data_IF_691704376124
#
_entry.id   IF_691704376124
#
_cell.length_a   1.000
_cell.length_b   1.000
_cell.length_c   1.000
_cell.angle_alpha   90.00
_cell.angle_beta   90.00
_cell.angle_gamma   90.00
#
_symmetry.space_group_name_H-M   'P 1'
#
loop_
_entity.id
_entity.type
_entity.pdbx_description
1 polymer ?
#
# COMPACT_ATOMS: atom_id res chain seq x y z
N UNK A 1 0.83 22.57 14.82
CA UNK A 1 1.25 21.14 13.82
C UNK A 1 2.08 21.93 12.83
N UNK A 2 3.01 21.14 12.33
CA UNK A 2 3.43 21.72 10.89
C UNK A 2 2.97 21.80 10.10
N UNK A 3 2.86 22.28 8.98
CA UNK A 3 1.74 22.49 8.03
C UNK A 3 1.98 21.61 6.70
N UNK A 4 1.48 20.82 6.12
CA UNK A 4 1.82 19.79 4.79
C UNK A 4 1.86 21.46 3.63
N UNK A 5 3.17 20.39 2.85
CA UNK A 5 3.02 21.56 1.96
C UNK A 5 3.09 20.58 0.26
N UNK A 6 2.49 21.24 -0.60
CA UNK A 6 3.41 20.38 -2.20
C UNK A 6 4.60 20.74 -2.19
N UNK A 7 5.53 19.74 -2.19
CA UNK A 7 7.02 19.89 -2.46
C UNK A 7 6.88 20.19 -4.05
N UNK A 8 6.80 19.15 -4.90
CA UNK A 8 6.38 19.44 -6.53
C UNK A 8 5.13 18.29 -6.66
N UNK A 9 4.88 18.72 -8.01
CA UNK A 9 3.74 17.61 -8.47
C UNK A 9 4.66 17.40 -9.92
N UNK A 10 4.68 16.21 -10.12
CA UNK A 10 5.49 15.40 -11.76
C UNK A 10 4.21 15.01 -12.04
N UNK A 11 4.36 14.70 -13.52
CA UNK A 11 3.36 14.53 -14.76
C UNK A 11 3.85 13.37 -15.53
N UNK A 12 3.33 12.29 -15.67
CA UNK A 12 3.55 11.00 -16.29
C UNK A 12 3.15 10.81 -17.47
N UNK A 13 3.09 10.02 -18.47
CA UNK A 13 2.44 9.59 -19.57
C UNK A 13 2.75 8.49 -19.54
N UNK A 14 1.59 7.59 -19.86
CA UNK A 14 1.86 6.03 -20.66
C UNK A 14 2.52 5.56 -21.03
N UNK A 15 3.73 6.45 -21.49
CA UNK A 15 4.87 5.76 -22.29
C UNK A 15 6.20 6.00 -21.24
N UNK A 16 6.31 6.42 -20.06
CA UNK A 16 7.13 7.20 -19.40
C UNK A 16 7.47 6.72 -18.36
N UNK A 17 6.77 5.62 -18.17
CA UNK A 17 6.66 4.25 -16.61
C UNK A 17 8.09 4.01 -16.29
N UNK A 18 8.74 3.66 -17.36
CA UNK A 18 10.00 3.74 -16.60
C UNK A 18 11.48 4.18 -16.74
N UNK A 19 10.75 5.44 -17.30
CA UNK A 19 11.97 5.93 -17.52
C UNK A 19 11.78 7.54 -16.34
N UNK A 20 10.76 7.59 -15.54
CA UNK A 20 10.30 8.48 -14.52
C UNK A 20 10.78 7.42 -13.36
N UNK A 21 10.47 6.28 -13.28
CA UNK A 21 10.64 5.76 -12.05
C UNK A 21 9.06 5.80 -11.00
N UNK A 22 8.52 6.28 -11.92
CA UNK A 22 6.97 6.29 -11.73
C UNK A 22 6.00 5.53 -12.04
N UNK A 23 5.69 4.28 -11.39
CA UNK A 23 4.76 3.25 -11.56
C UNK A 23 3.33 3.71 -11.00
N UNK A 24 2.20 3.04 -11.19
CA UNK A 24 1.07 3.02 -11.04
C UNK A 24 0.92 2.76 -9.13
N UNK A 25 2.13 1.70 -9.08
CA UNK A 25 2.53 1.49 -7.44
C UNK A 25 4.14 1.57 -7.92
N UNK A 26 4.61 1.80 -6.55
CA UNK A 26 5.70 1.95 -6.37
C UNK A 26 6.53 2.15 -4.89
N UNK A 27 7.15 1.67 -4.25
CA UNK A 27 7.77 1.83 -3.27
C UNK A 27 8.97 2.08 -2.95
N UNK A 28 9.64 3.17 -1.93
CA UNK A 28 10.88 3.13 -1.82
C UNK A 28 12.24 1.75 -1.00
N UNK A 29 12.59 1.39 -1.26
CA UNK A 29 13.63 0.31 -0.37
C UNK A 29 13.71 1.03 0.41
N UNK A 30 14.50 0.64 1.75
CA UNK A 30 15.35 0.77 2.67
C UNK A 30 16.61 1.79 2.44
N UNK A 31 17.40 1.72 1.04
CA UNK A 31 18.21 1.91 1.01
C UNK A 31 18.09 3.41 0.38
N UNK A 32 17.33 3.68 -0.11
CA UNK A 32 16.60 4.82 -1.07
C UNK A 32 16.33 4.86 -2.64
N UNK A 33 16.41 3.60 -3.45
CA UNK A 33 16.18 3.09 -4.41
C UNK A 33 14.83 2.95 -4.57
N UNK A 34 14.57 3.14 -5.64
CA UNK A 34 12.64 3.19 -6.03
C UNK A 34 12.25 1.43 -6.69
N UNK A 35 11.28 0.79 -6.37
CA UNK A 35 10.82 -0.25 -6.49
C UNK A 35 9.22 0.12 -7.77
N UNK A 36 9.24 -0.12 -8.82
CA UNK A 36 8.33 0.45 -9.53
C UNK A 36 7.39 -0.68 -10.17
N UNK A 37 6.62 -0.81 -9.98
CA UNK A 37 5.53 -2.05 -10.22
C UNK A 37 4.43 -1.89 -11.43
N UNK A 38 4.73 -2.71 -12.60
CA UNK A 38 3.89 -2.61 -13.70
C UNK A 38 3.00 -4.05 -13.83
N UNK A 39 1.76 -3.45 -12.82
CA UNK A 39 1.03 -5.04 -12.42
C UNK A 39 0.36 -5.15 -13.48
N UNK A 40 -0.14 -4.57 -14.46
CA UNK A 40 -1.01 -5.16 -15.66
C UNK A 40 0.08 -6.10 -16.92
N UNK A 41 1.23 -5.67 -16.50
CA UNK A 41 2.39 -6.18 -17.90
C UNK A 41 3.50 -7.04 -17.20
N UNK A 42 2.77 -7.15 -16.04
CA UNK A 42 3.35 -8.63 -15.19
C UNK A 42 4.93 -8.44 -14.92
N UNK A 43 5.33 -7.11 -14.52
CA UNK A 43 7.35 -6.70 -14.80
C UNK A 43 7.28 -5.90 -13.17
N UNK A 44 8.02 -5.98 -12.56
CA UNK A 44 8.52 -4.92 -11.96
C UNK A 44 10.15 -3.96 -12.58
N UNK A 45 10.41 -3.19 -11.88
CA UNK A 45 11.51 -2.40 -12.16
C UNK A 45 12.76 -1.92 -11.20
N UNK A 46 13.89 -1.84 -11.10
CA UNK A 46 14.37 -1.10 -9.83
C UNK A 46 14.81 -0.19 -10.70
N UNK A 47 15.14 1.29 -9.71
CA UNK A 47 15.23 2.34 -10.03
C UNK A 47 16.58 3.03 -9.11
N UNK A 48 17.72 3.05 -9.91
CA UNK A 48 18.11 4.01 -9.07
C UNK A 48 17.88 4.79 -8.44
N UNK A 49 19.00 5.77 -7.70
CA UNK A 49 19.00 7.19 -7.37
C UNK A 49 19.20 8.26 -8.02
N UNK A 50 19.50 8.03 -9.37
CA UNK A 50 19.52 8.91 -10.45
C UNK A 50 18.55 8.60 -11.68
N UNK A 51 17.50 7.97 -11.17
CA UNK A 51 16.39 7.97 -12.45
C UNK A 51 16.93 6.42 -13.36
N UNK A 52 18.05 5.91 -12.89
CA UNK A 52 18.17 4.66 -14.13
C UNK A 52 17.42 3.57 -13.55
N UNK A 53 16.89 3.14 -14.62
CA UNK A 53 16.86 1.56 -14.70
C UNK A 53 17.87 0.74 -14.28
N UNK A 54 18.19 -0.09 -13.31
CA UNK A 54 18.91 -0.31 -12.80
C UNK A 54 18.92 -2.20 -13.26
N UNK A 55 17.93 -2.97 -13.19
CA UNK A 55 16.89 -4.05 -13.64
C UNK A 55 15.80 -4.41 -13.94
N UNK A 56 14.91 -5.29 -14.52
CA UNK A 56 13.53 -5.74 -14.55
C UNK A 56 13.63 -7.25 -13.84
N UNK A 57 12.26 -7.25 -13.42
CA UNK A 57 12.09 -8.86 -13.21
C UNK A 57 10.92 -9.06 -13.47
N UNK A 58 10.75 -10.43 -14.68
CA UNK A 58 9.32 -10.55 -15.59
C UNK A 58 9.76 -11.64 -16.12
N UNK A 59 8.89 -12.45 -16.06
CA UNK A 59 8.44 -14.00 -16.85
C UNK A 59 9.75 -13.80 -18.34
N UNK A 60 10.14 -12.86 -18.91
CA UNK A 60 10.96 -12.80 -20.07
C UNK A 60 11.59 -11.12 -20.22
N UNK A 61 12.48 -11.21 -20.82
CA UNK A 61 12.90 -9.66 -20.62
C UNK A 61 12.01 -8.40 -21.25
N UNK A 62 12.31 -7.30 -20.58
CA UNK A 62 11.07 -6.48 -21.00
C UNK A 62 12.19 -5.71 -22.14
N UNK A 63 12.67 -5.09 -21.61
CA UNK A 63 14.01 -3.86 -21.88
C UNK A 63 15.00 -4.52 -22.74
N UNK A 64 15.45 -3.70 -23.79
CA UNK A 64 16.97 -4.55 -24.41
C UNK A 64 18.10 -3.58 -23.68
N UNK A 65 19.05 -4.14 -23.40
CA UNK A 65 20.28 -4.07 -22.60
C UNK A 65 20.37 -3.86 -21.23
N UNK A 66 18.84 -3.69 -20.57
CA UNK A 66 18.77 -3.79 -18.99
C UNK A 66 18.44 -5.56 -18.36
N UNK A 67 19.42 -5.95 -17.16
CA UNK A 67 19.15 -6.90 -16.95
C UNK A 67 17.86 -7.41 -16.31
N UNK A 68 17.38 -8.79 -16.72
CA UNK A 68 16.22 -9.28 -16.25
C UNK A 68 16.08 -10.57 -15.17
N UNK A 69 15.58 -10.41 -14.21
CA UNK A 69 15.43 -11.34 -13.52
C UNK A 69 14.45 -12.37 -13.79
N UNK A 70 14.04 -14.17 -14.45
CA UNK A 70 13.16 -14.20 -14.88
C UNK A 70 12.65 -15.03 -13.74
N UNK A 71 11.52 -14.09 -13.37
CA UNK A 71 10.98 -14.85 -12.10
C UNK A 71 8.81 -14.70 -13.42
N UNK A 72 8.48 -15.71 -12.29
CA UNK A 72 7.14 -16.06 -12.85
C UNK A 72 6.21 -15.17 -12.17
N UNK A 73 6.02 -14.03 -12.83
CA UNK A 73 5.39 -12.45 -11.85
C UNK A 73 3.88 -12.69 -12.63
N UNK A 74 3.03 -12.52 -12.06
CA UNK A 74 1.31 -13.06 -12.81
C UNK A 74 0.76 -11.31 -11.95
N UNK A 75 0.74 -10.26 -12.58
CA UNK A 75 -0.18 -9.25 -11.70
C UNK A 75 0.54 -8.81 -10.48
N UNK A 76 1.68 -9.01 -10.50
CA UNK A 76 2.86 -8.28 -8.81
C UNK A 76 1.91 -6.88 -8.28
N UNK A 77 1.75 -7.15 -6.88
CA UNK A 77 1.26 -5.61 -6.68
C UNK A 77 2.05 -4.79 -5.67
N UNK A 78 3.06 -5.60 -4.91
CA UNK A 78 3.64 -5.28 -3.74
C UNK A 78 5.11 -6.01 -3.90
N UNK A 79 5.95 -4.87 -3.21
CA UNK A 79 7.53 -5.58 -2.88
C UNK A 79 7.63 -4.84 -1.22
N UNK A 80 8.57 -5.87 -0.56
CA UNK A 80 9.07 -5.23 0.28
C UNK A 80 10.66 -6.05 0.51
N UNK A 81 11.15 -5.56 1.76
CA UNK A 81 12.98 -6.21 1.89
C UNK A 81 12.82 -7.11 3.12
N UNK A 82 13.67 -8.17 2.84
CA UNK A 82 14.06 -8.67 4.03
C UNK A 82 15.40 -8.35 4.60
N UNK A 83 15.68 -8.52 5.92
CA UNK A 83 16.85 -8.33 6.48
C UNK A 83 18.25 -8.62 5.59
N UNK A 84 18.20 -9.62 4.90
CA UNK A 84 19.10 -9.71 4.21
C UNK A 84 19.79 -9.46 2.68
N UNK A 85 18.42 -7.78 2.87
CA UNK A 85 18.78 -7.44 1.44
C UNK A 85 17.95 -7.99 0.31
N UNK A 86 17.54 -9.07 0.26
CA UNK A 86 16.61 -9.76 -0.83
C UNK A 86 15.25 -9.24 -1.14
N UNK A 87 14.66 -9.03 -2.27
CA UNK A 87 13.16 -8.64 -2.11
C UNK A 87 11.88 -9.64 -2.25
N UNK A 88 10.87 -9.35 -1.44
CA UNK A 88 9.81 -10.12 -1.40
C UNK A 88 8.57 -9.40 -2.73
N UNK A 89 8.12 -10.05 -3.63
CA UNK A 89 7.10 -10.03 -4.74
C UNK A 89 6.26 -10.75 -4.55
N UNK A 90 4.85 -10.19 -4.24
CA UNK A 90 4.03 -10.95 -4.16
C UNK A 90 2.74 -10.40 -4.86
N UNK A 91 2.59 -11.28 -5.72
CA UNK A 91 1.56 -11.66 -7.33
C UNK A 91 0.55 -12.14 -6.77
N UNK A 92 -0.32 -11.33 -7.61
CA UNK A 92 -1.90 -11.45 -7.21
C UNK A 92 -2.95 -12.54 -7.94
N UNK A 93 -2.22 -12.43 -9.20
CA UNK A 93 -2.67 -13.22 -10.23
C UNK A 93 -2.58 -14.63 -9.87
N UNK A 94 -1.69 -15.10 -9.82
CA UNK A 94 -1.33 -16.67 -9.70
C UNK A 94 -0.88 -16.63 -7.67
N UNK A 95 -1.23 -15.54 -6.92
CA UNK A 95 -1.39 -16.29 -5.86
C UNK A 95 0.13 -16.57 -5.26
N UNK A 96 1.05 -16.07 -5.58
CA UNK A 96 2.75 -16.59 -5.23
C UNK A 96 3.42 -15.17 -4.69
N UNK A 97 4.60 -15.70 -3.87
CA UNK A 97 5.14 -14.66 -3.13
C UNK A 97 6.67 -15.47 -4.03
N UNK A 98 7.61 -14.39 -4.49
CA UNK A 98 8.88 -14.98 -5.01
C UNK A 98 9.74 -13.87 -3.95
N UNK A 99 10.90 -14.75 -3.86
CA UNK A 99 11.96 -14.01 -2.78
C UNK A 99 13.44 -13.99 -4.53
N UNK A 100 13.40 -12.28 -4.76
CA UNK A 100 14.53 -11.92 -5.64
C UNK A 100 15.99 -11.77 -4.87
N UNK A 101 16.46 -12.21 -5.11
CA UNK A 101 18.15 -11.99 -4.94
C UNK A 101 18.76 -11.21 -6.08
N UNK A 102 19.03 -9.55 -5.23
CA UNK A 102 19.38 -8.76 -6.48
C UNK A 102 21.24 -8.64 -7.13
N UNK A 103 22.18 -9.10 -6.34
CA UNK A 103 22.95 -9.62 -6.13
C UNK A 103 23.38 -10.51 -7.61
N UNK A 104 22.59 -11.96 -7.20
CA UNK A 104 22.88 -12.78 -8.15
C UNK A 104 22.11 -12.69 -9.41
N UNK A 105 20.83 -11.94 -9.16
CA UNK A 105 20.14 -11.48 -10.09
C UNK A 105 19.03 -12.85 -10.64
N UNK A 106 18.38 -13.44 -9.35
CA UNK A 106 17.88 -14.81 -9.58
C UNK A 106 16.12 -14.72 -8.68
N UNK A 107 15.68 -15.14 -8.87
CA UNK A 107 14.19 -15.34 -8.18
C UNK A 107 13.67 -16.30 -8.12
N UNK A 108 13.27 -17.12 -6.80
CA UNK A 108 12.52 -18.50 -6.30
C UNK A 108 11.57 -18.27 -5.37
N UNK A 109 10.27 -19.01 -5.96
CA UNK A 109 9.26 -19.14 -5.61
C UNK A 109 9.13 -19.65 -4.02
N UNK A 110 9.28 -18.29 -3.11
CA UNK A 110 9.12 -18.97 -1.76
C UNK A 110 7.38 -19.12 -1.11
N UNK A 111 6.84 -19.17 -1.37
CA UNK A 111 5.24 -19.35 -1.05
C UNK A 111 4.52 -19.65 -1.97
N UNK A 112 3.60 -20.87 -2.61
CA UNK A 112 2.34 -21.07 -3.10
C UNK A 112 0.98 -21.07 -1.95
N UNK A 113 0.41 -20.00 -2.30
CA UNK A 113 -0.55 -19.74 -1.79
C UNK A 113 -1.57 -20.23 -2.14
N UNK A 114 -2.25 -21.29 -3.17
CA UNK A 114 -2.89 -22.06 -3.53
C UNK A 114 -2.62 -22.98 -3.13
N UNK A 115 -1.58 -24.04 -2.72
CA UNK A 115 -1.10 -24.89 -1.91
C UNK A 115 -1.13 -24.84 -0.35
N UNK A 116 -1.71 -23.58 0.23
CA UNK A 116 -1.87 -23.29 1.64
C UNK A 116 -3.57 -22.98 1.31
N UNK A 117 -4.18 -23.05 0.76
CA UNK A 117 -5.85 -22.80 0.47
C UNK A 117 -6.11 -21.43 0.44
N UNK A 118 -4.96 -20.47 -0.18
CA UNK A 118 -5.37 -18.65 -0.04
C UNK A 118 -6.33 -18.84 -0.96
N UNK A 119 -7.49 -17.62 -1.33
CA UNK A 119 -7.77 -17.02 -2.44
C UNK A 119 -7.11 -16.46 -3.79
N UNK A 120 -7.01 -15.56 -2.77
CA UNK A 120 -5.45 -14.53 -3.56
C UNK A 120 -3.93 -14.00 -2.52
N UNK A 121 -3.72 -13.59 -3.26
CA UNK A 121 -2.29 -12.70 -2.60
C UNK A 121 -2.38 -11.64 -2.38
N UNK A 122 -2.47 -10.80 -1.22
CA UNK A 122 -2.18 -9.44 -1.48
C UNK A 122 -0.81 -8.99 -1.05
N UNK A 123 -0.87 -7.64 -0.63
CA UNK A 123 1.08 -7.16 -0.32
C UNK A 123 1.01 -7.95 0.80
N UNK A 124 3.12 -7.78 0.60
CA UNK A 124 3.45 -8.68 1.54
C UNK A 124 4.61 -7.80 2.20
N UNK A 125 4.51 -7.90 3.60
CA UNK A 125 5.32 -6.87 4.33
C UNK A 125 6.08 -7.36 5.69
N UNK A 126 7.55 -6.99 5.60
CA UNK A 126 8.27 -7.57 6.33
C UNK A 126 8.14 -6.98 7.71
N UNK A 127 8.24 -7.41 9.16
CA UNK A 127 8.40 -6.80 10.49
C UNK A 127 9.78 -6.96 11.10
N UNK A 128 9.60 -6.26 12.17
CA UNK A 128 11.10 -5.98 12.51
C UNK A 128 11.55 -7.49 13.45
N UNK A 129 11.26 -8.45 13.39
CA UNK A 129 11.48 -9.63 13.66
C UNK A 129 11.83 -10.68 12.40
N UNK A 130 11.30 -9.98 11.12
CA UNK A 130 11.75 -10.56 10.00
C UNK A 130 10.83 -11.11 9.53
N UNK A 131 9.80 -11.59 10.29
CA UNK A 131 8.20 -12.50 9.81
C UNK A 131 8.05 -11.65 8.06
N UNK A 132 7.36 -12.65 7.32
CA UNK A 132 6.45 -11.70 6.46
C UNK A 132 5.08 -12.16 6.52
N UNK A 133 3.99 -10.97 6.41
CA UNK A 133 2.85 -10.70 6.96
C UNK A 133 2.40 -10.98 5.55
N UNK A 134 1.19 -11.40 5.24
CA UNK A 134 0.67 -11.27 3.92
C UNK A 134 -0.89 -11.41 3.81
N UNK A 135 -1.52 -9.99 3.10
CA UNK A 135 -3.02 -10.04 3.32
C UNK A 135 -3.73 -10.75 2.33
N UNK A 136 -4.95 -11.55 2.41
CA UNK A 136 -5.54 -12.43 1.96
C UNK A 136 -6.85 -11.27 1.10
N UNK A 137 -6.92 -10.99 0.02
CA UNK A 137 -7.73 -9.82 -0.04
C UNK A 137 -9.31 -10.30 0.19
N UNK A 138 -9.71 -11.36 -0.42
CA UNK A 138 -11.45 -11.50 -0.60
C UNK A 138 -11.70 -12.73 0.01
N UNK A 139 -10.19 -13.45 0.70
CA UNK A 139 -10.32 -14.61 1.79
C UNK A 139 -10.33 -13.58 3.40
N UNK A 140 -10.01 -12.41 3.28
CA UNK A 140 -10.67 -11.79 4.61
C UNK A 140 -9.83 -12.49 5.70
N UNK A 141 -8.23 -12.71 5.28
CA UNK A 141 -7.75 -13.60 6.24
C UNK A 141 -6.42 -12.28 6.24
N UNK A 142 -5.47 -12.73 7.08
CA UNK A 142 -4.06 -12.23 7.61
C UNK A 142 -3.27 -13.15 7.75
N UNK A 143 -2.07 -13.70 7.06
CA UNK A 143 -1.12 -14.68 7.01
C UNK A 143 0.09 -14.16 7.64
N UNK A 144 0.61 -15.32 8.76
CA UNK A 144 2.22 -14.69 9.04
C UNK A 144 3.07 -15.65 8.82
N UNK A 145 4.30 -15.80 8.11
CA UNK A 145 5.06 -16.69 7.51
C UNK A 145 6.49 -16.13 8.46
N UNK A 146 7.49 -17.37 8.18
CA UNK A 146 8.85 -17.18 8.76
C UNK A 146 9.57 -16.78 7.51
N UNK A 147 10.75 -16.27 7.69
CA UNK A 147 11.78 -15.89 6.40
C UNK A 147 11.71 -17.06 5.07
N UNK A 148 11.89 -18.13 5.84
CA UNK A 148 11.79 -19.38 4.75
C UNK A 148 10.50 -19.49 4.15
N UNK A 149 9.37 -18.68 4.32
CA UNK A 149 8.35 -18.93 3.99
C UNK A 149 7.42 -20.02 4.61
N UNK A 150 7.15 -20.83 5.84
CA UNK A 150 7.01 -21.66 6.15
C UNK A 150 5.63 -20.74 6.86
N UNK A 151 4.31 -21.11 7.28
CA UNK A 151 3.45 -20.33 7.60
C UNK A 151 3.39 -20.29 9.29
N UNK A 152 3.24 -19.83 9.92
CA UNK A 152 3.45 -19.94 11.47
C UNK A 152 2.07 -19.47 12.07
N UNK A 153 1.29 -18.44 11.51
CA UNK A 153 -0.17 -18.59 12.15
C UNK A 153 -1.13 -17.75 10.97
N UNK A 154 -2.70 -17.74 11.14
CA UNK A 154 -3.58 -17.01 10.23
C UNK A 154 -4.56 -16.58 11.57
N UNK A 155 -4.70 -15.03 10.66
CA UNK A 155 -5.78 -14.02 11.65
C UNK A 155 -6.94 -14.06 10.85
N UNK A 156 -7.84 -13.66 11.51
CA UNK A 156 -9.14 -13.80 10.56
C UNK A 156 -10.02 -15.22 10.33
N UNK A 157 -11.43 -15.18 10.70
CA UNK A 157 -12.14 -16.57 10.26
C UNK A 157 -12.37 -16.61 8.85
N UNK A 158 -12.06 -15.55 7.73
CA UNK A 158 -12.49 -15.69 6.57
C UNK A 158 -14.06 -15.78 6.57
N UNK A 159 -14.78 -15.10 7.32
CA UNK A 159 -16.22 -14.38 7.39
C UNK A 159 -15.68 -12.63 7.04
N UNK A 160 -16.69 -12.48 6.59
CA UNK A 160 -16.59 -10.58 6.46
C UNK A 160 -17.48 -9.75 7.61
N UNK A 161 -17.20 -9.36 8.34
CA UNK A 161 -18.05 -8.31 9.29
C UNK A 161 -16.69 -7.06 9.80
N UNK A 162 -17.80 -6.28 10.26
CA UNK A 162 -16.76 -5.17 11.25
C UNK A 162 -17.10 -5.45 12.85
N UNK A 163 -16.26 -5.02 13.28
CA UNK A 163 -15.87 -5.28 14.97
C UNK A 163 -15.41 -3.86 15.64
N UNK A 164 -15.86 -3.35 16.36
CA UNK A 164 -15.08 -2.31 16.81
C UNK A 164 -14.30 -2.60 18.35
N UNK A 165 -14.91 -3.62 18.55
CA UNK A 165 -13.89 -4.02 20.21
C UNK A 165 -12.49 -4.97 20.30
N UNK A 166 -11.92 -4.96 20.75
CA UNK A 166 -11.03 -5.84 20.93
C UNK A 166 -11.28 -7.30 20.40
N UNK A 167 -10.72 -8.00 19.55
CA UNK A 167 -10.88 -9.19 19.41
C UNK A 167 -9.57 -10.57 19.30
N UNK A 168 -9.78 -11.54 19.47
CA UNK A 168 -8.56 -12.23 19.36
C UNK A 168 -8.39 -12.66 18.08
N UNK A 169 -7.48 -13.12 17.88
CA UNK A 169 -6.85 -13.88 15.75
C UNK A 169 -7.99 -14.41 15.74
N UNK A 170 -8.48 -15.65 15.74
CA UNK A 170 -9.57 -16.56 15.67
C UNK A 170 -11.01 -16.03 15.59
N UNK A 171 -11.79 -14.82 16.06
CA UNK A 171 -12.34 -14.32 16.43
C UNK A 171 -12.19 -13.62 15.41
N UNK A 172 -11.61 -12.47 14.68
CA UNK A 172 -11.23 -11.68 13.79
C UNK A 172 -11.83 -11.92 12.81
N UNK A 173 -12.62 -10.65 12.13
CA UNK A 173 -13.27 -10.59 10.61
C UNK A 173 -12.96 -9.36 10.05
N UNK A 174 -12.59 -9.41 8.40
CA UNK A 174 -12.07 -8.38 7.76
C UNK A 174 -13.64 -8.71 6.39
N UNK A 175 -13.26 -7.70 5.74
CA UNK A 175 -13.68 -7.48 4.51
C UNK A 175 -13.13 -6.95 3.57
N UNK A 176 -12.25 -7.55 2.95
CA UNK A 176 -11.38 -6.67 1.94
C UNK A 176 -10.21 -6.47 2.43
N UNK A 177 -8.76 -6.83 3.10
CA UNK A 177 -8.05 -6.17 3.21
C UNK A 177 -6.95 -5.62 2.11
N UNK A 178 -7.12 -4.64 2.60
CA UNK A 178 -6.52 -4.69 1.20
C UNK A 178 -5.26 -3.81 1.10
N UNK A 179 -4.34 -3.32 2.38
CA UNK A 179 -2.89 -2.78 2.36
C UNK A 179 -2.73 -3.26 3.50
N UNK A 180 -1.53 -3.50 4.29
CA UNK A 180 -0.59 -4.05 5.50
C UNK A 180 0.35 -3.20 5.18
N UNK A 181 0.83 -2.50 7.06
CA UNK A 181 2.05 -2.02 7.38
C UNK A 181 2.43 -2.10 8.60
N UNK A 182 4.12 -2.43 8.74
CA UNK A 182 4.56 -2.87 10.19
C UNK A 182 4.34 -1.61 10.91
N UNK A 183 4.12 -1.35 11.89
CA UNK A 183 3.95 -0.27 12.68
C UNK A 183 5.53 -0.06 14.18
N UNK A 184 5.92 0.86 14.12
CA UNK A 184 6.60 1.36 14.82
C UNK A 184 6.79 0.83 16.32
N UNK A 185 5.55 0.56 16.61
CA UNK A 185 5.27 -0.23 18.09
C UNK A 185 5.19 -2.23 17.77
N UNK A 186 5.69 -2.49 16.53
CA UNK A 186 6.08 -4.06 15.99
C UNK A 186 4.14 -4.27 15.95
N UNK A 187 3.22 -3.56 15.98
CA UNK A 187 2.04 -3.86 15.62
C UNK A 187 2.24 -3.98 14.14
N UNK A 188 0.90 -4.73 13.20
CA UNK A 188 0.61 -4.70 11.60
C UNK A 188 -0.44 -3.82 11.52
N UNK A 189 -0.57 -2.66 10.91
CA UNK A 189 -1.19 -1.54 10.48
C UNK A 189 -2.72 -2.38 9.26
N UNK A 190 -3.79 -2.94 9.13
CA UNK A 190 -4.46 -3.61 8.62
C UNK A 190 -5.31 -2.95 7.98
N UNK A 191 -5.70 -2.44 6.87
CA UNK A 191 -6.43 -2.03 6.01
C UNK A 191 -7.85 -2.40 5.38
N UNK A 192 -8.51 -2.60 6.36
CA UNK A 192 -10.22 -3.31 6.26
C UNK A 192 -10.96 -2.46 5.41
N UNK A 193 -10.67 -2.57 4.32
CA UNK A 193 -11.29 -1.25 3.35
C UNK A 193 -12.91 -1.63 2.65
N UNK A 194 -13.41 -2.71 2.74
CA UNK A 194 -15.22 -2.64 2.59
C UNK A 194 -15.58 -2.77 4.25
N UNK A 195 -15.05 -2.90 5.16
CA UNK A 195 -15.59 -2.20 6.56
C UNK A 195 -15.33 -1.32 6.49
N UNK A 196 -14.36 -0.12 5.75
CA UNK A 196 -13.92 1.62 5.62
C UNK A 196 -13.31 1.70 7.50
N UNK A 197 -12.39 1.06 7.47
CA UNK A 197 -11.91 0.63 8.75
C UNK A 197 -10.11 0.31 8.65
N UNK A 198 -9.48 1.04 9.73
CA UNK A 198 -7.93 0.65 9.92
C UNK A 198 -8.12 -0.04 11.14
N UNK A 199 -7.31 -1.05 11.44
CA UNK A 199 -7.44 -1.59 12.39
C UNK A 199 -5.32 -2.30 12.49
N UNK A 200 -5.32 -2.75 13.95
CA UNK A 200 -3.70 -3.10 14.36
C UNK A 200 -3.97 -3.99 15.09
N UNK A 201 -3.15 -4.91 14.05
CA UNK A 201 -3.14 -6.51 14.77
C UNK A 201 -1.62 -6.72 16.20
N UNK A 202 -1.54 -7.20 16.62
CA UNK A 202 -0.63 -6.91 17.89
C UNK A 202 -0.33 -8.87 17.88
N UNK A 203 0.60 -9.04 17.17
CA UNK A 203 1.39 -10.44 17.59
C UNK A 203 1.69 -11.19 19.07
N UNK A 204 1.67 -10.06 20.00
CA UNK A 204 2.06 -10.49 21.33
C UNK A 204 1.11 -10.80 21.97
N UNK A 205 -0.30 -10.04 21.47
CA UNK A 205 -1.50 -10.09 22.44
C UNK A 205 -2.43 -10.81 21.99
N UNK A 206 -2.11 -11.54 20.88
CA UNK A 206 -2.58 -12.16 19.56
C UNK A 206 -4.24 -11.42 19.70
N UNK A 207 -4.02 -9.68 19.43
CA UNK A 207 -5.64 -9.43 19.41
C UNK A 207 -5.37 -8.13 17.68
N UNK A 208 -6.81 -7.79 17.54
CA UNK A 208 -7.13 -6.93 16.92
C UNK A 208 -7.85 -6.08 16.74
N UNK A 209 -7.04 -4.68 17.52
CA UNK A 209 -8.15 -3.46 17.43
C UNK A 209 -8.33 -2.86 16.54
N UNK A 210 -9.33 -1.94 16.71
CA UNK A 210 -10.11 -0.72 16.10
C UNK A 210 -9.19 0.46 15.84
N UNK A 211 -8.49 0.96 14.97
CA UNK A 211 -7.66 2.38 15.02
C UNK A 211 -8.55 3.75 14.74
N UNK A 212 -8.90 3.23 13.40
CA UNK A 212 -10.06 4.31 13.00
C UNK A 212 -11.32 3.73 11.88
N UNK A 213 -12.63 4.83 12.14
CA UNK A 213 -13.69 4.15 11.31
C UNK A 213 -14.19 3.64 11.85
N UNK A 214 -15.74 4.00 11.35
CA UNK A 214 -17.40 3.25 12.32
C UNK A 214 -17.58 2.20 10.79
N UNK A 215 -16.85 1.15 10.35
CA UNK A 215 -18.10 0.40 9.88
C UNK A 215 -19.04 1.20 8.40
N UNK A 216 -19.11 2.13 8.50
CA UNK A 216 -19.76 2.68 7.60
C UNK A 216 -19.07 3.75 6.75
N UNK A 217 -19.49 3.69 5.11
CA UNK A 217 -19.00 4.57 4.12
C UNK A 217 -19.88 5.82 5.24
N UNK A 218 -18.53 6.80 4.11
CA UNK A 218 -19.32 8.58 4.60
C UNK A 218 -17.46 9.26 4.75
N UNK A 219 -17.79 10.61 4.72
CA UNK A 219 -16.64 11.55 4.93
C UNK A 219 -16.61 12.68 6.23
N UNK A 220 -16.67 11.77 7.37
CA UNK A 220 -16.39 12.68 8.75
C UNK A 220 -15.33 12.30 9.49
N UNK A 221 -15.32 13.45 10.77
CA UNK A 221 -14.55 13.27 11.54
C UNK A 221 -13.29 14.27 11.75
N UNK A 222 -13.11 14.91 10.69
CA UNK A 222 -11.95 15.24 10.78
C UNK A 222 -11.60 16.38 12.13
N UNK A 223 -10.79 16.73 12.50
CA UNK A 223 -10.57 17.00 14.18
C UNK A 223 -10.49 16.73 15.23
N UNK A 224 -11.81 15.10 14.96
CA UNK A 224 -11.97 14.34 15.86
C UNK A 224 -11.60 12.78 16.38
N UNK A 225 -11.83 12.15 17.22
CA UNK A 225 -11.31 10.47 17.27
C UNK A 225 -11.47 9.97 15.88
N UNK A 226 -10.60 9.33 15.69
CA UNK A 226 -10.47 8.27 14.65
C UNK A 226 -11.48 7.03 14.34
N UNK A 227 -11.31 6.75 15.61
CA UNK A 227 -12.67 5.96 15.42
C UNK A 227 -13.91 6.22 15.30
N UNK A 228 -14.12 7.54 15.50
CA UNK A 228 -15.74 8.10 14.84
C UNK A 228 -15.46 8.55 13.91
N UNK A 229 -14.35 8.51 12.54
CA UNK A 229 -14.22 8.67 11.30
C UNK A 229 -14.89 7.46 10.29
N UNK A 230 -15.99 8.27 9.29
CA UNK A 230 -16.15 7.70 7.97
C UNK A 230 -15.11 7.49 6.99
N UNK A 231 -14.88 6.68 6.17
CA UNK A 231 -14.27 6.46 4.99
C UNK A 231 -15.16 6.03 4.09
N UNK A 232 -14.49 6.11 2.64
CA UNK A 232 -15.49 5.60 1.24
C UNK A 232 -16.57 6.41 0.88
N UNK A 233 -17.18 6.10 0.01
CA UNK A 233 -18.21 7.03 -0.52
C UNK A 233 -19.79 6.01 -0.82
N UNK A 234 -19.42 4.62 -1.53
CA UNK A 234 -20.51 3.91 -1.71
C UNK A 234 -20.14 2.45 -1.46
N UNK A 235 -20.84 1.67 -0.04
CA UNK A 235 -20.58 0.54 -0.34
C UNK A 235 -20.65 -0.18 -0.75
N UNK A 236 -21.41 -0.24 -2.25
CA UNK A 236 -21.61 -1.41 -3.27
C UNK A 236 -20.62 -1.74 -4.47
N UNK A 237 -19.85 -0.31 -4.59
CA UNK A 237 -18.77 -0.41 -5.45
C UNK A 237 -17.96 -1.44 -4.93
N UNK A 238 -17.24 -1.99 -6.16
CA UNK A 238 -16.29 -3.15 -6.08
C UNK A 238 -15.34 -2.76 -5.12
N UNK A 239 -14.52 -1.38 -5.21
CA UNK A 239 -13.47 -0.98 -4.98
C UNK A 239 -13.54 0.38 -4.06
N UNK A 240 -14.69 0.34 -3.28
CA UNK A 240 -15.05 1.23 -2.49
C UNK A 240 -14.37 1.31 -0.67
N UNK A 241 -13.68 1.86 -0.25
CA UNK A 241 -13.42 2.43 1.05
C UNK A 241 -11.83 2.58 0.86
N UNK A 242 -11.04 3.09 1.95
CA UNK A 242 -9.58 3.55 1.76
C UNK A 242 -9.18 1.86 1.47
N UNK A 243 -7.92 2.34 0.27
CA UNK A 243 -7.10 1.34 -0.65
C UNK A 243 -5.84 1.34 -0.41
N UNK A 244 -4.95 2.60 -0.21
CA UNK A 244 -3.80 3.09 0.38
C UNK A 244 -3.58 3.43 1.79
N UNK A 245 -2.52 2.69 2.63
CA UNK A 245 -1.59 3.04 4.02
C UNK A 245 -0.06 3.53 3.66
N UNK A 246 0.47 4.49 4.25
CA UNK A 246 1.81 4.60 4.93
C UNK A 246 1.37 5.21 6.46
N UNK A 247 3.01 4.57 6.87
CA UNK A 247 3.02 5.34 7.99
C UNK A 247 4.30 5.93 8.03
N UNK A 248 4.39 7.10 8.78
CA UNK A 248 5.60 7.67 9.18
C UNK A 248 6.53 6.78 10.53
N UNK A 249 8.07 7.51 11.01
CA UNK A 249 8.38 6.78 11.76
C UNK A 249 7.95 6.96 13.11
N UNK A 250 7.17 8.05 13.13
CA UNK A 250 6.38 8.22 14.60
C UNK A 250 5.31 7.88 14.37
N UNK A 251 4.83 6.96 13.38
CA UNK A 251 3.60 5.98 13.51
C UNK A 251 2.17 6.67 13.07
N UNK A 252 2.21 8.12 12.72
CA UNK A 252 1.21 8.37 12.61
C UNK A 252 0.58 8.12 10.57
N UNK A 253 -0.34 7.20 10.65
CA UNK A 253 -0.97 6.69 9.55
C UNK A 253 -1.46 7.88 8.65
N UNK A 254 -1.54 7.30 7.34
CA UNK A 254 -1.49 8.10 5.95
C UNK A 254 -2.86 7.20 5.49
N UNK A 255 -3.82 7.24 5.32
CA UNK A 255 -5.15 6.92 4.44
C UNK A 255 -5.54 7.19 3.43
N UNK A 256 -5.08 6.54 2.06
CA UNK A 256 -5.69 7.06 0.98
C UNK A 256 -7.25 6.75 0.79
N UNK A 257 -7.87 7.73 0.70
CA UNK A 257 -9.06 7.82 1.02
C UNK A 257 -10.01 7.89 -0.61
N UNK A 258 -9.72 6.70 -1.24
CA UNK A 258 -9.92 6.90 -3.16
C UNK A 258 -11.59 7.65 -3.23
N UNK A 259 -12.24 7.09 -3.06
CA UNK A 259 -13.36 7.66 -3.65
C UNK A 259 -14.36 9.01 -2.89
N UNK A 260 -13.16 9.17 -1.87
CA UNK A 260 -13.15 10.49 -1.30
C UNK A 260 -12.50 11.70 -1.82
N UNK A 261 -11.59 11.09 -2.30
CA UNK A 261 -10.31 11.82 -3.41
C UNK A 261 -9.77 12.84 -1.99
N UNK A 262 -9.21 11.96 -1.15
CA UNK A 262 -8.18 12.57 -0.31
C UNK A 262 -7.00 11.54 0.68
N UNK A 263 -6.43 12.25 0.94
CA UNK A 263 -5.47 11.19 1.78
C UNK A 263 -6.00 11.98 3.66
N UNK A 264 -6.21 11.22 4.34
CA UNK A 264 -6.45 11.41 5.64
C UNK A 264 -4.98 10.88 6.43
N UNK A 265 -4.80 11.84 7.38
CA UNK A 265 -3.56 11.30 8.94
C UNK A 265 -4.64 11.25 9.55
N UNK A 266 -4.56 10.16 10.59
CA UNK A 266 -3.95 9.87 11.81
C UNK A 266 -3.09 10.10 12.69
N UNK A 267 -3.10 10.85 13.87
CA UNK A 267 -1.96 11.10 14.44
C UNK A 267 -2.09 10.20 15.88
N UNK A 268 -0.88 10.00 15.97
CA UNK A 268 -0.47 8.47 16.76
C UNK A 268 -0.84 8.81 18.24
N UNK A 269 -0.50 9.63 18.57
CA UNK A 269 -0.33 10.69 20.17
C UNK A 269 -1.67 10.78 20.32
N UNK A 270 -2.32 11.49 19.55
CA UNK A 270 -3.38 12.18 19.68
C UNK A 270 -4.47 11.61 19.24
N UNK A 271 -4.99 10.35 18.18
CA UNK A 271 -5.71 9.52 17.66
C UNK A 271 -6.68 10.23 16.64
N UNK A 272 -6.30 11.57 16.59
CA UNK A 272 -7.14 12.79 15.88
C UNK A 272 -6.79 12.28 14.20
N UNK A 273 -7.70 12.46 13.54
CA UNK A 273 -7.78 12.39 12.22
C UNK A 273 -8.42 13.55 11.57
N UNK A 274 -7.07 14.23 10.20
CA UNK A 274 -7.11 14.81 9.64
C UNK A 274 -7.56 14.58 8.47
N UNK A 275 -7.68 15.50 7.29
CA UNK A 275 -7.48 15.81 5.96
C UNK A 275 -6.17 16.56 5.73
N UNK A 276 -5.36 15.67 4.93
CA UNK A 276 -3.98 16.77 4.34
C UNK A 276 -3.77 16.97 3.03
N UNK A 277 -4.51 16.20 2.29
CA UNK A 277 -4.08 16.70 0.63
C UNK A 277 -5.70 15.63 0.02
N UNK A 278 -6.06 16.59 -0.86
CA UNK A 278 -6.62 16.02 -2.11
C UNK A 278 -8.32 17.25 -1.26
N UNK A 279 -9.49 16.73 -1.92
CA UNK A 279 -10.72 17.72 -2.38
C UNK A 279 -11.97 16.82 -2.82
N UNK A 280 -12.91 16.73 -2.19
CA UNK A 280 -13.77 16.22 -2.32
C UNK A 280 -14.71 16.34 -3.38
N UNK A 281 -14.80 17.46 -4.00
CA UNK A 281 -16.03 18.31 -4.33
C UNK A 281 -15.38 18.39 -5.96
N UNK A 282 -14.54 17.93 -6.82
CA UNK A 282 -13.81 18.04 -8.21
C UNK A 282 -13.21 17.23 -7.77
N UNK A 283 -13.27 15.97 -8.34
CA UNK A 283 -12.91 14.12 -8.49
C UNK A 283 -12.53 14.71 -10.39
N UNK A 284 -12.09 15.71 -10.46
CA UNK A 284 -11.72 15.93 -12.37
C UNK A 284 -10.99 14.95 -12.49
N UNK A 285 -10.94 14.96 -14.27
CA UNK A 285 -9.88 14.27 -14.70
C UNK A 285 -9.09 15.77 -15.45
N UNK A 286 -8.37 16.29 -14.50
CA UNK A 286 -7.71 17.22 -14.80
C UNK A 286 -6.56 17.29 -13.86
N UNK A 287 -5.34 17.22 -14.54
CA UNK A 287 -3.91 17.52 -13.98
C UNK A 287 -3.60 18.42 -13.01
N UNK A 288 -3.13 18.28 -12.16
CA UNK A 288 -2.60 19.39 -11.15
C UNK A 288 -1.96 20.35 -11.83
N UNK A 289 -2.18 21.62 -11.19
CA UNK A 289 -0.82 22.65 -11.57
C UNK A 289 0.56 22.45 -10.50
N UNK A 290 1.36 22.20 -11.77
CA UNK A 290 3.06 21.83 -11.28
C UNK A 290 3.14 22.76 -10.33
N UNK A 291 2.59 24.10 -10.41
CA UNK A 291 3.05 25.53 -9.01
C UNK A 291 2.03 25.31 -7.71
N UNK A 292 1.24 24.58 -7.99
CA UNK A 292 0.44 24.23 -6.57
C UNK A 292 1.03 23.90 -5.50
N UNK A 293 0.87 24.63 -4.28
CA UNK A 293 1.79 24.49 -2.96
C UNK A 293 0.67 24.13 -1.74
N UNK A 294 -0.62 24.34 -2.16
CA UNK A 294 -1.49 23.79 -1.01
C UNK A 294 -1.93 22.32 -1.59
N UNK A 295 -1.66 21.33 -0.70
CA UNK A 295 -2.17 19.76 -0.94
C UNK A 295 -3.90 19.88 -0.40
N UNK A 296 -4.61 20.55 -0.06
CA UNK A 296 -5.84 20.67 -0.35
C UNK A 296 -6.60 21.02 -1.60
N UNK A 297 -5.96 21.54 -1.90
CA UNK A 297 -6.15 21.99 -3.60
C UNK A 297 -5.51 21.21 -4.91
N UNK A 298 -5.30 19.95 -4.51
CA UNK A 298 -4.88 18.66 -5.11
C UNK A 298 -6.12 18.07 -5.96
N UNK A 299 -6.29 17.77 -7.02
CA UNK A 299 -7.06 16.50 -7.27
C UNK A 299 -5.89 15.12 -7.53
N UNK A 300 -7.14 15.14 -6.80
CA UNK A 300 -6.23 13.24 -6.53
C UNK A 300 -7.91 12.18 -6.98
N UNK A 301 -7.91 11.96 -8.40
CA UNK A 301 -9.24 11.14 -8.70
C UNK A 301 -8.97 9.64 -8.37
N UNK A 302 -8.18 9.20 -8.14
CA UNK A 302 -7.68 8.03 -7.93
C UNK A 302 -6.53 7.46 -6.90
N UNK A 303 -6.29 7.24 -5.75
CA UNK A 303 -5.22 6.89 -5.14
C UNK A 303 -4.93 5.57 -4.89
N UNK A 304 -4.19 4.86 -5.45
CA UNK A 304 -4.01 3.13 -5.76
C UNK A 304 -2.99 3.28 -4.50
N UNK A 305 -1.95 4.16 -4.48
CA UNK A 305 -1.01 3.43 -3.52
C UNK A 305 -0.14 4.81 -2.57
N UNK A 306 0.07 4.55 -1.63
CA UNK A 306 1.43 5.98 -1.21
C UNK A 306 2.47 5.50 -0.42
N UNK A 307 3.34 5.88 -0.84
CA UNK A 307 4.39 5.62 -0.04
C UNK A 307 5.19 7.07 0.93
N UNK A 308 5.58 6.67 1.78
CA UNK A 308 6.02 7.50 3.44
C UNK A 308 7.47 7.26 2.97
N UNK A 309 8.37 7.89 2.83
CA UNK A 309 9.89 7.75 2.74
C UNK A 309 10.99 9.30 3.43
N UNK A 310 11.25 9.37 4.03
CA UNK A 310 12.15 10.07 4.57
C UNK A 310 11.73 11.76 4.53
N UNK A 311 10.60 11.75 5.17
CA UNK A 311 9.82 13.21 5.94
C UNK A 311 8.71 13.31 4.61
N UNK A 312 8.79 12.58 3.67
CA UNK A 312 8.11 12.95 2.24
C UNK A 312 6.95 12.04 2.21
N UNK A 313 5.81 12.42 1.78
CA UNK A 313 4.33 11.54 1.31
C UNK A 313 4.78 11.27 -0.15
N UNK A 314 4.70 10.23 -0.96
CA UNK A 314 4.20 10.14 -2.21
C UNK A 314 2.89 9.80 -2.77
N UNK A 315 2.41 10.27 -3.39
CA UNK A 315 0.61 10.15 -3.44
C UNK A 315 0.61 10.30 -5.24
N UNK A 316 1.01 9.15 -5.60
CA UNK A 316 0.29 8.70 -6.91
C UNK A 316 -1.35 8.96 -7.25
N UNK A 317 -1.36 9.86 -8.09
CA UNK A 317 -3.01 9.68 -8.53
C UNK A 317 -3.23 8.19 -10.43
N UNK A 318 -4.07 7.17 -10.36
CA UNK A 318 -3.91 6.60 -10.76
C UNK A 318 -4.31 7.29 -12.36
N UNK A 319 -4.16 6.33 -13.28
CA UNK A 319 -4.19 7.16 -14.75
C UNK A 319 -5.61 7.89 -15.39
N UNK A 320 -5.70 9.17 -15.62
CA UNK A 320 -6.85 9.40 -16.35
C UNK A 320 -7.39 8.45 -17.00
N UNK A 321 -8.28 8.81 -18.48
CA UNK A 321 -8.88 8.06 -19.23
C UNK A 321 -7.46 7.88 -20.40
N UNK A 322 -7.03 8.86 -20.41
CA UNK A 322 -5.63 9.01 -21.34
C UNK A 322 -4.64 7.89 -20.96
N UNK A 323 -4.31 7.12 -20.03
CA UNK A 323 -3.40 6.65 -19.36
C UNK A 323 -2.30 7.39 -18.66
N UNK A 324 -2.05 8.89 -18.52
CA UNK A 324 -1.31 9.30 -18.26
C UNK A 324 -1.82 9.87 -16.33
N UNK A 325 -0.81 10.47 -15.54
CA UNK A 325 -1.09 10.48 -14.16
C UNK A 325 -0.32 11.40 -13.02
N UNK A 326 -0.57 11.76 -12.25
CA UNK A 326 0.57 12.53 -11.59
C UNK A 326 0.96 11.89 -10.02
N UNK A 327 1.95 12.34 -10.37
CA UNK A 327 2.77 12.42 -8.34
C UNK A 327 2.87 13.38 -8.00
N UNK A 328 2.10 13.51 -6.84
CA UNK A 328 2.18 14.63 -5.84
C UNK A 328 3.28 14.03 -4.64
N UNK A 329 4.01 15.00 -4.30
CA UNK A 329 5.25 15.07 -3.05
C UNK A 329 4.87 15.63 -2.21
N UNK A 330 4.54 15.60 -0.89
CA UNK A 330 4.41 16.60 0.06
C UNK A 330 5.34 16.09 1.20
N UNK A 331 5.54 17.28 1.84
CA UNK A 331 6.27 16.78 3.27
C UNK A 331 5.90 18.53 4.18
N UNK A 332 6.67 18.04 5.52
CA UNK A 332 6.10 18.65 6.73
C UNK A 332 6.78 19.94 6.42
N UNK A 333 5.90 21.36 5.97
CA UNK A 333 6.92 22.73 6.19
C UNK A 333 7.38 22.81 8.06
#
# INVERSE_FOLDING_TARGET
>A
MAAWVVERVVHFDRGDFVKSGLAHFGFHLRDGRYCAIAHQRHYLGLVGEDDQLLWTAAPRPVFEGIPNIAAGLDFPIYVDVLPDETLLVSNFGNTRLYRIDQETLSARLLVDGRKLGMVDMGNCVVDDEGCIWINEVRGCRVWRFDQAGRPLETLGSGATGFQAEVVGFDAARFNWVYDLRPGPDGGIYVLDSKNFALRVVDSRSRSVRLLAGTGTPGYTGDGADARSATFGSDPTATFDGPISLSLDEAGNAYVGDRFNHVVRMIERDSGVISTIAGRRDTPGEARNDPAERDPLRLNLPMISSMDYHRGRLFVPTDLLPDGSGDLAVLNRS
#
